data_IF_224599278331
#
_entry.id   IF_224599278331
#
_cell.length_a   1.000
_cell.length_b   1.000
_cell.length_c   1.000
_cell.angle_alpha   90.00
_cell.angle_beta   90.00
_cell.angle_gamma   90.00
#
_symmetry.space_group_name_H-M   'P 1'
#
loop_
_entity.id
_entity.type
_entity.pdbx_description
1 polymer ?
#
# COMPACT_ATOMS: atom_id res chain seq x y z
N UNK A 1 -31.04 -89.63 1.03
CA UNK A 1 -30.90 -90.03 2.49
C UNK A 1 -31.57 -87.71 2.61
N UNK A 2 -32.48 -87.84 2.74
CA UNK A 2 -33.39 -87.24 3.72
C UNK A 2 -32.24 -85.93 4.37
N UNK A 3 -33.44 -84.54 4.60
CA UNK A 3 -34.67 -84.53 5.48
C UNK A 3 -34.66 -83.28 4.80
N UNK A 4 -36.23 -82.92 4.39
CA UNK A 4 -36.97 -81.65 4.58
C UNK A 4 -37.19 -81.45 6.06
N UNK A 5 -37.52 -80.76 6.60
CA UNK A 5 -38.67 -79.51 6.43
C UNK A 5 -38.57 -78.59 7.70
N UNK A 6 -40.04 -77.59 6.91
CA UNK A 6 -40.57 -76.55 7.80
C UNK A 6 -40.08 -74.90 7.77
N UNK A 7 -40.41 -74.04 7.53
CA UNK A 7 -41.14 -73.12 8.25
C UNK A 7 -40.59 -72.42 9.00
N UNK A 8 -40.66 -70.71 8.87
CA UNK A 8 -41.44 -69.86 9.46
C UNK A 8 -41.65 -68.47 8.50
N UNK A 9 -42.57 -68.41 8.15
CA UNK A 9 -42.96 -66.56 7.80
C UNK A 9 -42.73 -65.99 8.98
N UNK A 10 -42.36 -64.26 8.79
CA UNK A 10 -42.99 -63.41 9.77
C UNK A 10 -42.26 -61.85 8.96
N UNK A 11 -43.56 -61.02 9.00
CA UNK A 11 -43.47 -60.18 8.45
C UNK A 11 -43.03 -58.85 9.34
N UNK A 12 -42.56 -57.92 8.56
CA UNK A 12 -42.10 -56.64 9.42
C UNK A 12 -42.29 -55.79 8.12
N UNK A 13 -43.34 -54.58 9.13
CA UNK A 13 -43.56 -53.74 7.88
C UNK A 13 -42.41 -52.71 7.54
N UNK A 14 -42.54 -51.91 6.03
CA UNK A 14 -42.03 -51.42 5.74
C UNK A 14 -42.96 -49.98 5.67
N UNK A 15 -42.37 -49.16 6.61
CA UNK A 15 -43.23 -47.32 7.13
C UNK A 15 -42.32 -46.58 6.18
N UNK A 16 -42.62 -46.11 5.13
CA UNK A 16 -42.34 -45.17 4.10
C UNK A 16 -42.29 -43.69 5.34
N UNK A 17 -41.63 -43.10 5.93
CA UNK A 17 -41.27 -42.13 6.11
C UNK A 17 -41.09 -41.15 4.82
N UNK A 18 -41.82 -40.23 4.51
CA UNK A 18 -41.38 -38.85 3.71
C UNK A 18 -40.80 -37.90 4.66
N UNK A 19 -39.46 -37.48 4.72
CA UNK A 19 -38.97 -37.11 5.81
C UNK A 19 -38.63 -36.07 4.55
N UNK A 20 -39.43 -34.76 4.70
CA UNK A 20 -39.40 -33.31 4.01
C UNK A 20 -38.28 -32.56 4.68
N UNK A 21 -36.95 -32.92 4.19
CA UNK A 21 -36.08 -31.55 4.26
C UNK A 21 -36.55 -30.29 3.66
N UNK A 22 -37.04 -29.54 4.68
CA UNK A 22 -37.03 -28.14 4.99
C UNK A 22 -35.49 -27.83 4.77
N UNK A 23 -34.93 -27.92 4.34
CA UNK A 23 -33.44 -26.76 4.12
C UNK A 23 -34.48 -25.38 4.59
N UNK A 24 -34.43 -24.61 5.49
CA UNK A 24 -34.30 -23.43 6.01
C UNK A 24 -33.29 -22.54 5.58
N UNK A 25 -33.39 -22.23 4.46
CA UNK A 25 -32.30 -21.51 3.92
C UNK A 25 -32.68 -19.81 4.34
N UNK A 26 -32.00 -20.14 5.64
CA UNK A 26 -31.95 -18.96 6.54
C UNK A 26 -31.22 -17.64 4.96
N UNK A 27 -32.05 -16.98 4.13
CA UNK A 27 -31.13 -15.92 3.47
C UNK A 27 -31.01 -15.10 4.43
N UNK A 28 -29.60 -14.53 4.41
CA UNK A 28 -29.84 -13.83 5.81
C UNK A 28 -29.89 -12.54 4.48
N UNK A 29 -31.03 -11.14 5.70
CA UNK A 29 -31.41 -10.00 5.16
C UNK A 29 -31.20 -9.69 3.99
N UNK A 30 -31.71 -9.21 3.06
CA UNK A 30 -30.05 -8.34 1.65
C UNK A 30 -29.64 -6.88 2.27
N UNK A 31 -28.97 -6.27 2.45
CA UNK A 31 -28.12 -5.29 3.04
C UNK A 31 -28.92 -3.64 2.15
N UNK A 32 -29.26 -3.26 2.82
CA UNK A 32 -30.14 -1.68 2.43
C UNK A 32 -29.83 -0.87 3.24
N UNK A 33 -28.09 -0.64 3.93
CA UNK A 33 -27.98 0.45 4.52
C UNK A 33 -26.51 1.16 3.42
N UNK A 34 -26.48 2.16 3.44
CA UNK A 34 -25.94 2.81 2.40
C UNK A 34 -24.70 3.33 2.83
N UNK A 35 -23.34 2.85 2.50
CA UNK A 35 -21.73 3.68 2.33
C UNK A 35 -21.91 4.79 3.17
N UNK A 36 -20.96 5.13 4.00
CA UNK A 36 -20.86 6.83 4.43
C UNK A 36 -19.96 7.74 3.04
N UNK A 37 -20.23 9.01 3.08
CA UNK A 37 -20.03 9.78 2.09
C UNK A 37 -18.59 9.98 2.11
N UNK A 38 -17.81 9.81 0.95
CA UNK A 38 -16.50 10.15 1.03
C UNK A 38 -15.95 11.43 1.74
N UNK A 39 -14.91 11.33 2.96
CA UNK A 39 -14.89 13.06 2.92
C UNK A 39 -13.56 13.29 2.83
N UNK A 40 -13.08 14.22 2.93
CA UNK A 40 -11.60 15.09 2.50
C UNK A 40 -11.11 14.76 1.46
N UNK A 41 -12.25 14.97 0.60
CA UNK A 41 -12.01 14.83 -0.68
C UNK A 41 -11.04 15.95 -1.98
N UNK A 42 -10.20 16.16 -2.34
CA UNK A 42 -9.12 16.17 -2.47
C UNK A 42 -9.13 16.86 -4.82
N UNK A 43 -8.82 17.41 -4.99
CA UNK A 43 -8.34 17.31 -6.61
C UNK A 43 -6.96 18.34 -6.74
N UNK A 44 -5.93 18.05 -7.32
CA UNK A 44 -4.79 18.48 -7.92
C UNK A 44 -4.04 18.28 -8.95
N UNK A 45 -3.91 19.37 -9.81
CA UNK A 45 -4.05 18.96 -11.56
C UNK A 45 -2.33 19.07 -10.88
N UNK A 46 -2.37 17.45 -11.61
CA UNK A 46 -0.69 16.89 -11.89
C UNK A 46 0.19 17.44 -12.95
N UNK A 47 -0.41 17.59 -14.19
CA UNK A 47 -0.43 18.27 -15.76
C UNK A 47 -1.42 19.18 -16.29
N UNK A 48 -0.68 19.20 -17.29
CA UNK A 48 -2.27 20.05 -18.23
C UNK A 48 -3.12 19.35 -18.72
N UNK A 49 -3.02 17.52 -18.08
CA UNK A 49 -4.16 16.73 -18.89
C UNK A 49 -4.62 15.64 -18.27
N UNK A 50 -4.06 15.51 -16.63
CA UNK A 50 -4.15 15.11 -15.50
C UNK A 50 -4.69 15.94 -14.24
N UNK A 51 -5.66 15.14 -13.66
CA UNK A 51 -5.86 15.85 -12.26
C UNK A 51 -5.94 14.11 -11.22
N UNK A 52 -5.22 14.49 -10.01
CA UNK A 52 -5.07 13.64 -9.44
C UNK A 52 -6.30 13.97 -8.28
N UNK A 53 -6.90 12.88 -8.09
CA UNK A 53 -8.51 13.08 -6.78
C UNK A 53 -8.02 11.97 -5.64
N UNK A 54 -7.95 12.77 -4.58
CA UNK A 54 -7.93 11.74 -3.15
C UNK A 54 -9.11 11.64 -2.61
N UNK A 55 -9.55 11.09 -1.67
CA UNK A 55 -10.56 10.81 -0.41
C UNK A 55 -10.31 10.09 0.56
N UNK A 56 -11.17 10.17 1.79
CA UNK A 56 -10.58 9.32 2.91
C UNK A 56 -11.88 8.32 2.86
N UNK A 57 -11.12 7.13 3.80
CA UNK A 57 -11.78 6.10 4.59
C UNK A 57 -13.57 6.28 4.91
N UNK A 58 -14.08 5.84 3.61
CA UNK A 58 -15.45 5.86 3.62
C UNK A 58 -15.98 4.37 4.11
N UNK A 59 -17.08 4.17 5.10
CA UNK A 59 -17.32 3.28 6.39
C UNK A 59 -18.92 2.45 5.56
N UNK A 60 -18.91 1.20 6.08
CA UNK A 60 -20.43 0.85 5.41
C UNK A 60 -20.86 -0.59 6.78
N UNK A 61 -22.01 -1.26 7.24
CA UNK A 61 -22.10 -2.06 8.38
C UNK A 61 -21.47 -3.21 7.68
N UNK A 62 -21.60 -3.69 5.90
CA UNK A 62 -20.89 -4.93 5.80
C UNK A 62 -19.18 -4.68 5.18
N UNK A 63 -19.65 -4.00 4.62
CA UNK A 63 -18.18 -3.59 3.57
C UNK A 63 -18.35 -2.68 2.45
N UNK A 64 -17.47 -1.21 2.56
CA UNK A 64 -17.11 -0.80 0.99
C UNK A 64 -16.48 -1.46 0.17
N UNK A 65 -17.29 -1.64 -1.18
CA UNK A 65 -16.41 -2.57 -2.29
C UNK A 65 -15.68 -1.50 -3.32
N UNK A 66 -15.69 -0.58 -3.33
CA UNK A 66 -15.56 0.40 -4.54
C UNK A 66 -15.75 1.80 -4.02
N UNK A 67 -15.42 2.79 -5.02
CA UNK A 67 -15.47 3.96 -5.44
C UNK A 67 -15.61 4.55 -6.33
N UNK A 68 -16.70 5.18 -6.61
CA UNK A 68 -17.10 5.89 -8.69
C UNK A 68 -16.68 7.93 -7.99
N UNK A 69 -15.97 7.93 -9.17
CA UNK A 69 -15.32 9.25 -9.35
C UNK A 69 -16.10 10.00 -10.40
N UNK A 70 -16.37 11.00 -10.08
CA UNK A 70 -17.43 12.00 -10.86
C UNK A 70 -16.59 13.27 -11.81
N UNK A 71 -16.19 13.34 -13.02
CA UNK A 71 -16.03 14.62 -13.42
C UNK A 71 -17.18 15.17 -14.26
N UNK A 72 -17.32 16.64 -14.08
CA UNK A 72 -18.68 17.23 -14.44
C UNK A 72 -20.34 17.04 -14.20
N UNK A 73 -20.33 16.03 -13.29
CA UNK A 73 -21.74 15.06 -12.59
C UNK A 73 -21.81 13.76 -13.26
N UNK A 74 -21.25 13.73 -14.03
CA UNK A 74 -20.67 12.23 -15.13
C UNK A 74 -19.44 11.31 -14.88
N UNK A 75 -20.07 10.24 -14.53
CA UNK A 75 -19.18 8.96 -14.23
C UNK A 75 -17.69 9.00 -15.12
N UNK A 76 -16.50 9.36 -14.12
CA UNK A 76 -15.11 8.95 -15.13
C UNK A 76 -14.58 7.50 -14.98
N UNK A 77 -14.65 7.35 -13.44
CA UNK A 77 -13.90 6.26 -13.24
C UNK A 77 -14.48 5.48 -11.69
N UNK A 78 -14.16 3.72 -12.26
CA UNK A 78 -14.62 2.92 -10.61
C UNK A 78 -13.19 2.56 -10.06
N UNK A 79 -13.18 2.32 -8.88
CA UNK A 79 -12.12 1.86 -8.21
C UNK A 79 -12.31 0.64 -7.10
N UNK A 80 -11.78 -0.33 -7.43
CA UNK A 80 -11.55 -0.93 -5.81
C UNK A 80 -11.55 -0.29 -4.60
N UNK A 81 -12.37 -0.79 -3.52
CA UNK A 81 -11.75 -0.10 -2.17
C UNK A 81 -10.88 -0.12 -1.64
N UNK A 82 -9.37 -0.72 -2.34
CA UNK A 82 -8.35 -0.66 -1.90
C UNK A 82 -7.59 0.96 -2.43
N UNK A 83 -8.27 1.36 -3.56
CA UNK A 83 -7.73 2.77 -3.93
C UNK A 83 -8.64 4.54 -3.67
N UNK A 84 -7.49 4.78 -2.90
CA UNK A 84 -8.26 6.13 -2.37
C UNK A 84 -7.77 7.42 -2.72
N UNK A 85 -7.49 6.88 -4.15
CA UNK A 85 -7.17 8.36 -5.02
C UNK A 85 -7.01 7.52 -6.30
N UNK A 86 -7.22 8.54 -7.43
CA UNK A 86 -6.54 7.98 -9.18
C UNK A 86 -6.17 9.56 -9.62
N UNK A 87 -5.59 8.99 -10.69
CA UNK A 87 -5.44 10.06 -11.89
C UNK A 87 -6.69 10.10 -12.91
N UNK A 88 -7.00 11.45 -13.06
CA UNK A 88 -8.14 11.54 -14.41
C UNK A 88 -7.71 11.67 -15.18
N UNK A 89 -7.22 11.48 -16.16
CA UNK A 89 -6.11 11.78 -17.45
C UNK A 89 -7.57 11.84 -18.33
N UNK A 90 -7.06 12.02 -19.47
CA UNK A 90 -7.11 12.81 -20.77
C UNK A 90 -8.13 13.84 -20.71
N UNK A 91 -7.86 14.75 -19.86
CA UNK A 91 -8.47 16.37 -19.65
C UNK A 91 -7.38 17.28 -20.24
N UNK A 92 -8.59 18.31 -20.66
CA UNK A 92 -8.13 19.84 -21.27
C UNK A 92 -7.27 20.43 -20.81
N UNK A 93 -6.48 21.18 -21.09
CA UNK A 93 -5.44 22.19 -20.60
C UNK A 93 -6.12 23.48 -20.49
N UNK A 94 -5.69 23.95 -19.26
CA UNK A 94 -6.22 25.68 -18.84
C UNK A 94 -7.65 25.55 -18.94
N UNK A 95 -8.78 23.99 -18.23
CA UNK A 95 -9.85 23.69 -18.00
C UNK A 95 -9.96 23.68 -16.46
N UNK A 96 -10.92 24.43 -16.30
CA UNK A 96 -11.90 24.22 -14.62
C UNK A 96 -12.75 22.92 -15.04
N UNK A 97 -12.55 22.23 -14.00
CA UNK A 97 -13.31 21.04 -13.70
C UNK A 97 -13.47 20.64 -11.87
N UNK A 98 -14.27 20.10 -11.81
CA UNK A 98 -15.11 19.55 -10.86
C UNK A 98 -15.43 18.00 -10.36
N UNK A 99 -14.61 17.79 -9.19
CA UNK A 99 -14.78 16.03 -8.69
C UNK A 99 -15.82 16.10 -7.76
N UNK A 100 -16.73 14.76 -8.24
CA UNK A 100 -17.20 14.37 -6.74
C UNK A 100 -16.51 12.89 -6.43
N UNK A 101 -16.70 12.34 -5.75
CA UNK A 101 -16.38 10.65 -5.58
C UNK A 101 -18.24 10.00 -4.41
N UNK A 102 -18.65 9.05 -4.88
CA UNK A 102 -19.34 8.00 -3.83
C UNK A 102 -18.45 6.86 -3.48
N UNK A 103 -18.96 5.82 -2.35
CA UNK A 103 -18.94 5.01 -2.45
C UNK A 103 -20.01 3.68 -2.47
N UNK A 104 -19.48 2.47 -2.83
CA UNK A 104 -20.39 1.30 -3.06
C UNK A 104 -20.12 0.46 -2.43
N UNK A 105 -20.98 -0.10 -1.78
CA UNK A 105 -21.34 -1.80 -0.85
C UNK A 105 -21.22 -2.79 -1.87
N UNK A 106 -20.89 -4.15 -1.29
CA UNK A 106 -21.13 -5.22 -1.67
C UNK A 106 -23.02 -5.43 -2.42
N UNK A 107 -23.75 -4.85 -1.94
CA UNK A 107 -25.11 -5.25 -2.46
C UNK A 107 -25.67 -4.32 -3.16
N UNK A 108 -24.91 -3.45 -3.66
CA UNK A 108 -25.27 -2.59 -4.77
C UNK A 108 -25.31 -1.12 -4.13
N UNK A 109 -26.00 -0.78 -3.03
CA UNK A 109 -26.04 0.50 -2.49
C UNK A 109 -24.51 1.66 -2.92
N UNK A 110 -25.08 2.79 -2.61
CA UNK A 110 -24.74 3.81 -3.23
C UNK A 110 -24.59 4.68 -2.14
N UNK A 111 -23.56 5.47 -2.08
CA UNK A 111 -23.43 6.42 -0.74
C UNK A 111 -24.24 8.10 -1.52
N UNK A 112 -24.46 8.88 -0.87
CA UNK A 112 -24.78 10.42 -1.69
C UNK A 112 -23.27 10.84 -2.10
N UNK A 113 -22.80 11.76 -3.40
CA UNK A 113 -22.11 11.93 -3.53
C UNK A 113 -21.40 13.17 -2.29
N UNK A 114 -19.93 12.96 -2.98
CA UNK A 114 -19.21 13.81 -1.49
C UNK A 114 -19.73 15.77 -1.99
N UNK A 115 -18.62 16.22 -1.39
CA UNK A 115 -19.20 18.04 -1.75
C UNK A 115 -17.86 18.26 -3.10
N UNK A 116 -18.63 18.48 -3.79
CA UNK A 116 -17.80 19.17 -4.93
C UNK A 116 -16.44 19.87 -4.73
N UNK A 117 -15.18 19.41 -5.50
CA UNK A 117 -13.75 20.18 -5.52
C UNK A 117 -13.46 20.89 -7.14
N UNK A 118 -13.21 21.79 -6.93
CA UNK A 118 -12.69 22.30 -8.09
C UNK A 118 -11.29 22.54 -8.45
N UNK A 119 -10.30 22.51 -9.29
CA UNK A 119 -8.95 22.63 -10.07
C UNK A 119 -9.22 23.05 -11.20
N UNK A 120 -8.13 23.59 -11.92
CA UNK A 120 -8.05 23.82 -12.92
C UNK A 120 -6.89 23.16 -13.84
N UNK A 121 -6.37 22.96 -14.88
CA UNK A 121 -5.53 22.18 -15.56
C UNK A 121 -4.91 23.25 -15.94
N UNK A 122 -3.27 23.21 -15.95
CA UNK A 122 -2.07 24.21 -15.80
C UNK A 122 -2.19 24.18 -17.66
N UNK A 123 -1.79 25.77 -18.26
CA UNK A 123 -1.75 26.00 -19.40
C UNK A 123 -0.68 24.58 -19.88
N UNK A 124 -0.62 23.82 -21.28
CA UNK A 124 0.04 22.76 -22.04
C UNK A 124 1.27 23.38 -22.20
N UNK A 125 2.75 23.07 -21.56
CA UNK A 125 3.83 23.36 -21.33
C UNK A 125 4.21 23.51 -23.49
N UNK A 126 5.21 24.04 -23.85
CA UNK A 126 6.05 23.74 -25.07
C UNK A 126 6.29 22.62 -25.20
N UNK A 127 6.58 21.73 -26.11
CA UNK A 127 7.17 20.70 -26.42
C UNK A 127 8.11 20.96 -25.42
N UNK A 128 8.26 19.86 -24.25
CA UNK A 128 9.35 19.65 -23.16
C UNK A 128 9.60 17.97 -23.57
N UNK A 129 10.69 18.02 -23.35
CA UNK A 129 11.10 16.73 -23.55
C UNK A 129 12.10 16.67 -22.37
N UNK A 130 12.59 17.21 -21.31
CA UNK A 130 12.84 16.94 -19.99
C UNK A 130 12.38 16.72 -18.60
N UNK A 131 12.62 15.85 -18.19
CA UNK A 131 12.09 15.86 -16.91
C UNK A 131 12.44 16.52 -15.87
N UNK A 132 11.44 16.97 -14.70
CA UNK A 132 11.97 18.09 -13.90
C UNK A 132 13.60 17.17 -13.01
N UNK A 133 14.03 18.07 -12.19
CA UNK A 133 14.86 17.89 -11.17
C UNK A 133 14.43 16.99 -9.93
N UNK A 134 14.48 15.86 -9.08
CA UNK A 134 14.47 15.33 -8.30
C UNK A 134 13.90 16.03 -7.09
N UNK A 135 13.38 16.13 -6.21
CA UNK A 135 13.47 16.92 -4.58
C UNK A 135 14.22 16.29 -4.34
N UNK A 136 15.09 17.39 -3.24
CA UNK A 136 15.88 17.58 -2.25
C UNK A 136 15.98 17.44 -0.95
N UNK A 137 16.32 17.37 0.11
CA UNK A 137 16.57 17.68 1.28
C UNK A 137 14.87 16.98 1.95
N UNK A 138 14.79 15.60 1.40
CA UNK A 138 13.14 15.37 2.54
C UNK A 138 13.58 14.78 3.68
N UNK A 139 12.39 15.76 4.55
CA UNK A 139 12.59 15.47 5.65
C UNK A 139 11.09 15.12 6.22
N UNK A 140 11.17 14.45 7.34
CA UNK A 140 9.80 14.23 7.91
C UNK A 140 9.32 14.32 9.52
N UNK A 141 8.19 14.05 9.94
CA UNK A 141 8.03 14.12 11.73
C UNK A 141 6.46 13.08 11.52
N UNK A 142 6.87 12.50 12.28
CA UNK A 142 5.38 11.28 12.95
C UNK A 142 4.37 11.91 13.77
N UNK A 143 3.02 12.09 13.58
CA UNK A 143 2.37 12.51 14.07
C UNK A 143 2.47 11.87 15.27
N UNK A 144 1.90 12.77 16.50
CA UNK A 144 1.70 12.13 17.95
C UNK A 144 1.11 11.15 18.27
N UNK A 145 0.03 10.98 17.16
CA UNK A 145 -1.39 9.95 17.39
C UNK A 145 -0.94 8.30 16.65
N UNK A 146 0.38 8.77 15.95
CA UNK A 146 0.67 7.57 15.59
C UNK A 146 -0.20 7.11 14.04
N UNK A 147 -0.91 7.92 13.53
CA UNK A 147 -1.74 7.75 11.97
C UNK A 147 -1.45 9.01 11.49
N UNK A 148 -0.59 10.22 11.64
CA UNK A 148 -0.72 11.25 10.84
C UNK A 148 1.19 11.65 10.52
N UNK A 149 1.63 11.98 9.41
CA UNK A 149 3.15 12.28 9.26
C UNK A 149 2.76 13.65 8.36
N UNK A 150 3.58 14.78 8.39
CA UNK A 150 4.31 16.14 7.93
C UNK A 150 5.61 15.56 7.24
N UNK A 151 5.40 15.67 5.86
CA UNK A 151 6.90 15.78 4.60
C UNK A 151 7.05 16.99 4.26
N UNK A 152 8.21 17.36 4.55
CA UNK A 152 9.19 18.42 3.30
C UNK A 152 9.87 17.97 2.65
N UNK A 153 10.05 18.70 1.72
CA UNK A 153 11.17 18.78 1.18
C UNK A 153 11.81 20.27 0.62
N UNK A 154 12.96 19.99 -0.15
CA UNK A 154 13.37 21.10 -1.33
C UNK A 154 12.91 21.11 -2.69
N UNK A 155 12.54 22.55 -3.09
CA UNK A 155 12.16 22.58 -4.56
C UNK A 155 12.93 21.95 -5.93
N UNK A 156 11.88 21.56 -6.86
CA UNK A 156 12.60 21.06 -7.53
C UNK A 156 12.85 22.28 -9.00
N UNK A 157 13.49 21.95 -9.71
CA UNK A 157 13.76 22.85 -11.03
C UNK A 157 13.27 22.23 -12.18
N UNK A 158 12.53 23.25 -13.38
CA UNK A 158 12.55 22.48 -14.50
C UNK A 158 12.80 23.77 -15.33
N UNK A 159 13.38 23.30 -16.93
CA UNK A 159 13.13 24.62 -18.10
C UNK A 159 11.85 24.99 -18.10
N UNK A 160 11.15 24.14 -18.30
CA UNK A 160 9.61 24.99 -18.14
C UNK A 160 8.63 25.37 -16.81
N UNK A 161 8.79 24.13 -15.86
CA UNK A 161 8.08 24.46 -15.03
C UNK A 161 7.19 23.03 -14.31
N UNK A 162 7.64 22.57 -13.02
CA UNK A 162 7.39 21.67 -12.22
C UNK A 162 5.34 22.43 -11.88
N UNK A 163 4.32 21.16 -11.79
CA UNK A 163 3.38 21.65 -11.53
C UNK A 163 2.42 21.07 -10.54
N UNK A 164 3.26 19.52 -9.87
CA UNK A 164 3.10 18.84 -8.67
C UNK A 164 4.36 18.19 -8.28
N UNK A 165 3.91 18.16 -6.82
CA UNK A 165 4.82 17.08 -6.26
C UNK A 165 4.18 15.67 -6.10
N UNK A 166 4.52 14.47 -6.18
CA UNK A 166 3.68 13.08 -5.69
C UNK A 166 4.63 12.66 -4.77
N UNK A 167 4.06 12.06 -3.89
CA UNK A 167 4.33 11.30 -2.56
C UNK A 167 4.03 9.68 -2.75
N UNK A 168 5.21 9.37 -2.40
CA UNK A 168 5.00 7.66 -2.76
C UNK A 168 5.56 7.01 -1.37
N UNK A 169 4.76 5.99 -1.17
CA UNK A 169 5.34 4.93 -0.07
C UNK A 169 5.41 3.41 -1.28
N UNK A 170 7.22 3.42 -0.93
CA UNK A 170 7.41 2.44 -1.74
C UNK A 170 6.89 2.60 -3.33
N UNK A 171 6.85 1.80 -3.76
CA UNK A 171 6.14 2.42 -5.47
C UNK A 171 4.82 3.20 -5.81
N UNK A 172 4.25 2.90 -4.45
CA UNK A 172 2.43 3.15 -5.06
C UNK A 172 2.59 4.84 -4.06
N UNK A 173 2.21 5.82 -5.45
CA UNK A 173 1.56 7.11 -5.16
C UNK A 173 0.07 6.84 -3.78
N UNK A 174 1.01 7.85 -2.96
CA UNK A 174 0.04 7.66 -1.86
C UNK A 174 -0.25 9.69 -1.80
N UNK A 175 -0.18 10.72 -2.10
CA UNK A 175 0.14 12.01 -2.55
C UNK A 175 -0.30 12.65 -3.33
N UNK A 176 -0.61 14.01 -3.74
CA UNK A 176 -0.16 14.76 -4.65
C UNK A 176 -0.54 16.36 -4.06
N UNK A 177 0.71 17.08 -4.18
CA UNK A 177 0.29 18.47 -4.10
C UNK A 177 0.65 19.36 -5.36
N UNK A 178 0.18 20.94 -5.15
CA UNK A 178 0.66 21.85 -5.68
C UNK A 178 2.09 22.18 -5.95
N UNK A 179 2.81 22.29 -7.14
CA UNK A 179 4.16 22.89 -7.13
C UNK A 179 4.77 24.09 -6.29
N UNK A 180 3.66 24.68 -6.15
CA UNK A 180 3.73 25.63 -4.87
C UNK A 180 4.52 25.12 -3.43
N UNK A 181 3.66 23.66 -2.99
CA UNK A 181 3.64 22.93 -2.18
C UNK A 181 4.87 22.13 -1.80
N UNK A 182 5.99 22.74 -0.62
CA UNK A 182 7.47 21.97 -0.43
C UNK A 182 6.65 21.23 0.92
N UNK A 183 5.66 20.75 1.11
CA UNK A 183 5.23 20.17 2.50
C UNK A 183 4.12 19.12 1.89
N UNK A 184 3.58 17.98 2.68
CA UNK A 184 2.76 17.21 2.59
C UNK A 184 2.26 16.92 4.12
N UNK A 185 1.08 16.66 4.42
CA UNK A 185 0.32 16.00 5.55
C UNK A 185 -0.13 14.49 5.14
N UNK A 186 0.56 13.45 5.41
CA UNK A 186 -0.19 12.16 5.24
C UNK A 186 -0.80 11.71 6.84
N UNK A 187 -2.17 10.85 6.57
CA UNK A 187 -3.10 10.88 7.15
C UNK A 187 -3.05 9.32 6.95
N UNK A 188 -3.82 8.37 7.60
CA UNK A 188 -4.31 7.00 7.70
C UNK A 188 -2.69 5.81 7.84
N UNK A 189 -1.97 6.59 8.23
CA UNK A 189 -0.88 5.76 8.93
C UNK A 189 -0.94 4.74 10.16
N UNK A 190 -0.91 3.27 9.78
CA UNK A 190 -0.47 2.60 11.08
C UNK A 190 0.24 3.14 12.18
N UNK A 191 -0.31 3.15 13.33
CA UNK A 191 0.64 3.32 14.75
C UNK A 191 2.08 2.44 14.70
N UNK A 192 3.49 2.52 15.08
CA UNK A 192 4.02 1.43 15.62
C UNK A 192 4.51 0.89 13.84
N UNK A 193 3.95 1.61 13.04
CA UNK A 193 4.61 0.77 11.67
C UNK A 193 6.00 1.76 10.87
N UNK A 194 6.77 1.09 10.40
CA UNK A 194 7.93 1.95 9.67
C UNK A 194 7.88 2.08 8.09
N UNK A 195 7.80 3.08 7.53
CA UNK A 195 7.53 3.40 6.75
C UNK A 195 8.89 4.20 5.44
N UNK A 196 8.95 3.79 4.35
CA UNK A 196 9.55 4.50 3.48
C UNK A 196 9.12 5.57 2.21
N UNK A 197 9.28 6.57 2.14
CA UNK A 197 8.87 7.80 1.13
C UNK A 197 9.63 7.97 0.44
N UNK A 198 9.35 8.60 -0.86
CA UNK A 198 9.86 8.93 -1.89
C UNK A 198 8.95 9.98 -2.05
N UNK A 199 9.40 11.57 -2.96
CA UNK A 199 8.77 12.34 -3.67
C UNK A 199 9.22 12.36 -4.78
N UNK A 200 8.64 12.47 -6.09
CA UNK A 200 8.77 12.72 -7.50
C UNK A 200 8.23 14.23 -7.65
N UNK A 201 8.72 15.19 -8.50
CA UNK A 201 8.40 16.31 -9.15
C UNK A 201 7.80 16.12 -10.51
N UNK A 202 6.53 16.61 -10.79
CA UNK A 202 6.03 15.69 -12.13
C UNK A 202 5.92 17.66 -13.00
N UNK A 203 6.21 17.66 -14.35
CA UNK A 203 5.59 18.74 -14.87
C UNK A 203 4.24 19.09 -15.64
N UNK A 204 3.99 19.77 -16.25
CA UNK A 204 2.50 20.03 -17.76
C UNK A 204 2.66 18.79 -18.56
N UNK A 205 3.68 18.13 -19.26
CA UNK A 205 4.04 17.38 -19.75
C UNK A 205 3.97 15.87 -19.40
N UNK A 206 3.60 15.69 -18.08
CA UNK A 206 3.06 14.53 -17.58
C UNK A 206 4.83 13.61 -17.01
N UNK A 207 5.76 14.39 -17.20
CA UNK A 207 6.94 13.64 -16.78
C UNK A 207 7.40 13.96 -15.43
N UNK A 208 7.91 12.87 -14.89
CA UNK A 208 8.37 12.40 -13.76
C UNK A 208 10.01 12.82 -13.27
N UNK A 209 10.40 13.55 -12.52
CA UNK A 209 11.64 13.49 -11.56
C UNK A 209 11.81 12.14 -11.33
N UNK A 210 13.19 11.92 -11.49
CA UNK A 210 14.02 10.26 -10.33
C UNK A 210 13.12 10.72 -9.09
N UNK A 211 13.17 9.38 -8.63
CA UNK A 211 12.90 9.82 -6.73
C UNK A 211 13.84 10.77 -6.32
N UNK A 212 13.12 11.19 -5.37
CA UNK A 212 14.04 12.07 -4.31
C UNK A 212 15.13 10.96 -3.08
N UNK A 213 16.23 11.35 -2.34
CA UNK A 213 16.72 10.44 -1.18
C UNK A 213 15.11 10.15 -0.52
N UNK A 214 15.20 8.39 0.27
CA UNK A 214 14.32 7.58 0.52
C UNK A 214 13.93 8.52 2.26
N UNK A 215 12.96 8.99 2.83
CA UNK A 215 12.73 8.57 3.76
C UNK A 215 11.99 7.88 4.65
N UNK A 216 13.16 7.77 5.80
CA UNK A 216 13.05 6.32 6.44
C UNK A 216 12.00 7.29 7.35
N UNK A 217 10.49 7.02 7.91
CA UNK A 217 9.60 7.48 9.33
C UNK A 217 8.96 6.03 9.62
N UNK A 218 9.50 6.32 11.51
CA UNK A 218 8.60 5.70 12.06
C UNK A 218 7.76 5.85 12.64
N UNK A 219 6.18 5.35 12.36
CA UNK A 219 5.48 6.44 13.15
C UNK A 219 5.58 5.83 14.98
N UNK A 220 4.99 6.83 15.70
CA UNK A 220 4.37 6.20 17.36
C UNK A 220 3.59 5.24 17.53
N UNK A 221 3.93 4.29 18.96
CA UNK A 221 2.90 3.49 19.41
C UNK A 221 1.47 4.36 19.53
N UNK A 222 0.43 3.79 19.31
CA UNK A 222 -1.29 4.17 19.77
C UNK A 222 -1.06 3.49 21.54
N UNK A 223 -2.35 4.16 21.95
CA UNK A 223 -2.96 3.82 22.83
C UNK A 223 -3.40 2.34 22.71
N UNK A 224 -3.36 1.08 22.91
CA UNK A 224 -4.07 -0.46 22.75
C UNK A 224 -3.02 -0.85 21.41
N UNK A 225 -2.42 -0.13 20.91
CA UNK A 225 -1.21 -0.74 19.50
C UNK A 225 -0.59 -1.68 19.96
N UNK A 226 -0.15 -2.96 19.26
CA UNK A 226 1.18 -4.08 19.68
C UNK A 226 2.55 -2.56 19.64
N UNK A 227 3.43 -3.00 20.38
CA UNK A 227 4.69 -2.67 20.02
C UNK A 227 5.30 -3.46 18.51
N UNK A 228 5.83 -2.07 18.14
CA UNK A 228 6.59 -2.03 16.46
C UNK A 228 7.98 -3.25 16.40
N UNK A 229 7.23 -4.14 15.50
CA UNK A 229 8.32 -5.34 16.15
C UNK A 229 8.96 -5.20 14.09
N UNK A 230 9.08 -4.21 14.04
CA UNK A 230 9.64 -3.70 12.66
C UNK A 230 11.59 -3.41 12.99
N UNK A 231 12.01 -4.31 11.96
CA UNK A 231 14.19 -3.75 12.29
C UNK A 231 14.08 -2.23 11.36
N UNK A 232 14.88 -1.85 11.99
CA UNK A 232 15.00 -0.08 11.94
C UNK A 232 16.91 -0.34 11.47
N UNK A 233 16.71 0.83 11.12
CA UNK A 233 18.34 0.90 10.57
C UNK A 233 19.27 0.34 9.53
N UNK A 234 17.83 -0.66 8.53
CA UNK A 234 18.55 -1.31 7.61
C UNK A 234 19.63 -0.25 6.15
N UNK A 235 20.77 -0.77 6.37
CA UNK A 235 21.44 -0.67 5.43
C UNK A 235 21.89 -1.76 4.48
N UNK A 236 22.53 -1.35 3.35
CA UNK A 236 22.90 -2.51 2.27
C UNK A 236 24.24 -1.76 1.61
N UNK A 237 25.32 -2.50 1.11
CA UNK A 237 26.59 -2.18 0.76
C UNK A 237 26.79 -3.20 -0.41
N UNK A 238 26.68 -2.85 -1.75
CA UNK A 238 27.12 -4.23 -2.75
C UNK A 238 28.40 -3.85 -3.29
N UNK A 239 29.01 -4.88 -3.85
CA UNK A 239 30.02 -5.08 -4.37
C UNK A 239 29.91 -6.37 -5.55
N UNK A 240 31.33 -6.03 -6.22
CA UNK A 240 31.43 -7.55 -7.57
C UNK A 240 32.44 -8.19 -6.88
N UNK A 241 31.92 -9.59 -6.71
CA UNK A 241 32.91 -10.47 -5.55
C UNK A 241 33.16 -11.34 -6.89
N UNK A 242 34.35 -11.97 -7.84
CA UNK A 242 34.59 -13.41 -8.55
C UNK A 242 33.03 -13.82 -9.45
N UNK A 243 32.92 -12.50 -10.16
CA UNK A 243 31.89 -13.13 -11.04
C UNK A 243 30.56 -12.78 -10.35
N UNK A 244 29.91 -12.97 -8.89
CA UNK A 244 28.89 -12.78 -8.84
C UNK A 244 28.70 -11.21 -7.78
N UNK A 245 27.58 -11.20 -7.39
CA UNK A 245 27.56 -9.66 -5.98
C UNK A 245 27.16 -10.13 -5.05
N UNK A 246 27.74 -9.20 -3.96
CA UNK A 246 27.38 -9.53 -2.41
C UNK A 246 27.33 -8.40 -2.35
N UNK A 247 25.68 -8.77 -1.36
CA UNK A 247 24.75 -7.67 -0.56
C UNK A 247 25.19 -7.67 0.90
N UNK A 248 26.10 -6.94 1.70
CA UNK A 248 26.73 -6.62 2.90
C UNK A 248 25.10 -6.06 3.44
N UNK A 249 24.35 -6.21 4.09
CA UNK A 249 23.14 -6.32 4.99
C UNK A 249 23.52 -6.16 6.32
N UNK A 250 22.93 -4.87 7.38
CA UNK A 250 22.85 -4.71 8.51
C UNK A 250 21.60 -3.63 8.38
N UNK A 251 21.06 -4.51 10.10
CA UNK A 251 20.17 -3.74 10.73
C UNK A 251 20.08 -3.67 12.38
N UNK A 252 19.26 -2.93 12.83
CA UNK A 252 19.16 -2.50 14.19
C UNK A 252 17.85 -3.68 14.60
N UNK A 253 17.92 -4.36 15.22
CA UNK A 253 16.97 -5.55 15.74
C UNK A 253 15.86 -4.54 16.74
N UNK A 254 14.59 -5.25 16.49
CA UNK A 254 13.27 -4.71 17.39
C UNK A 254 13.29 -5.18 18.89
N UNK A 255 13.14 -4.31 19.91
CA UNK A 255 13.02 -5.12 21.30
C UNK A 255 11.77 -5.79 20.81
N UNK A 256 12.20 -6.88 21.33
CA UNK A 256 10.37 -7.69 21.20
C UNK A 256 10.27 -8.61 23.10
N UNK A 257 11.34 -7.86 23.79
CA UNK A 257 11.16 -8.66 25.38
C UNK A 257 11.83 -9.53 25.05
N UNK A 258 12.41 -10.96 23.83
CA UNK A 258 12.71 -12.05 23.81
C UNK A 258 13.92 -12.01 22.68
N UNK A 259 14.22 -13.17 22.59
CA UNK A 259 15.34 -13.61 21.36
C UNK A 259 14.53 -14.00 19.79
N UNK A 260 15.16 -13.08 19.24
CA UNK A 260 14.85 -13.24 17.75
C UNK A 260 15.73 -14.21 17.01
N UNK A 261 14.94 -15.83 16.52
CA UNK A 261 15.75 -16.70 16.53
C UNK A 261 16.03 -16.18 14.98
N UNK A 262 15.40 -16.33 14.30
CA UNK A 262 15.36 -15.86 12.33
C UNK A 262 14.71 -14.58 12.05
N UNK A 263 15.19 -14.18 10.67
CA UNK A 263 14.66 -13.01 10.17
C UNK A 263 14.16 -13.49 8.41
N UNK A 264 12.93 -13.07 7.95
CA UNK A 264 12.61 -13.47 6.43
C UNK A 264 12.92 -12.52 5.72
N UNK A 265 13.78 -12.57 4.56
CA UNK A 265 14.61 -11.47 4.09
C UNK A 265 13.53 -11.72 2.28
N UNK A 266 12.82 -10.92 1.92
CA UNK A 266 12.17 -10.24 0.52
C UNK A 266 13.10 -9.40 -0.52
N UNK A 267 12.96 -10.35 -1.58
CA UNK A 267 13.33 -9.45 -2.82
C UNK A 267 12.11 -8.83 -3.67
N UNK A 268 11.94 -7.71 -4.28
CA UNK A 268 10.82 -7.97 -4.38
C UNK A 268 9.12 -8.15 -4.57
N UNK A 269 8.83 -8.33 -3.17
CA UNK A 269 8.03 -8.49 -2.46
C UNK A 269 8.09 -10.48 -2.22
N UNK A 270 9.08 -10.88 -3.00
CA UNK A 270 8.78 -12.28 -2.68
C UNK A 270 9.93 -12.68 -2.19
N UNK A 271 9.41 -13.90 -0.87
CA UNK A 271 10.54 -14.82 -0.06
C UNK A 271 11.63 -15.11 -0.91
N UNK A 272 12.72 -14.28 -0.35
CA UNK A 272 14.50 -15.05 -0.99
C UNK A 272 14.87 -16.02 0.04
N UNK A 273 14.77 -15.80 1.02
CA UNK A 273 15.23 -16.48 2.35
C UNK A 273 15.11 -16.53 3.83
N UNK A 274 15.10 -17.21 4.34
CA UNK A 274 15.56 -17.36 5.97
C UNK A 274 16.80 -17.27 6.51
N UNK A 275 16.86 -16.31 7.30
CA UNK A 275 18.18 -16.12 7.66
C UNK A 275 18.00 -16.68 9.03
N UNK A 276 18.19 -17.98 9.67
CA UNK A 276 18.33 -18.46 11.00
C UNK A 276 19.64 -18.40 11.56
N UNK A 277 19.91 -17.59 12.85
CA UNK A 277 21.26 -17.50 13.89
C UNK A 277 21.64 -19.50 13.66
N UNK A 278 22.99 -19.41 13.32
CA UNK A 278 24.19 -20.78 13.81
C UNK A 278 24.48 -21.17 15.20
N UNK A 279 23.74 -19.96 16.19
CA UNK A 279 24.48 -20.14 16.88
C UNK A 279 23.66 -19.02 18.21
N UNK A 280 24.20 -18.25 19.24
CA UNK A 280 23.66 -17.32 19.57
C UNK A 280 23.08 -15.92 19.10
N UNK A 281 21.93 -15.61 19.18
CA UNK A 281 21.28 -14.39 18.05
C UNK A 281 22.20 -13.08 18.84
N UNK A 282 22.42 -12.02 17.84
CA UNK A 282 23.14 -11.02 18.30
C UNK A 282 22.56 -9.61 18.87
N UNK A 283 22.66 -9.46 19.51
CA UNK A 283 21.91 -8.00 20.15
C UNK A 283 22.46 -6.75 19.64
N UNK A 284 21.73 -6.22 19.16
CA UNK A 284 21.45 -5.12 18.93
C UNK A 284 21.59 -5.14 17.30
N UNK A 285 22.60 -4.72 16.77
CA UNK A 285 22.69 -5.26 15.45
C UNK A 285 23.15 -6.19 14.77
N UNK A 286 22.46 -6.68 13.65
CA UNK A 286 22.55 -7.97 13.05
C UNK A 286 23.14 -7.37 11.41
N UNK A 287 23.94 -8.60 11.34
CA UNK A 287 24.55 -8.84 9.62
C UNK A 287 24.12 -9.68 9.32
N UNK A 288 24.08 -9.28 8.00
CA UNK A 288 23.60 -10.99 6.54
C UNK A 288 24.53 -10.55 5.20
N UNK A 289 25.25 -11.59 5.06
CA UNK A 289 25.70 -11.65 3.40
C UNK A 289 24.94 -12.05 2.51
N UNK A 290 24.71 -11.23 1.25
CA UNK A 290 23.70 -12.44 0.40
C UNK A 290 24.42 -12.21 -0.83
N UNK A 291 24.54 -13.24 -1.86
CA UNK A 291 24.90 -13.64 -2.83
C UNK A 291 23.92 -13.31 -4.24
N UNK A 292 24.11 -12.77 -5.15
CA UNK A 292 23.34 -12.18 -6.16
C UNK A 292 23.98 -12.56 -7.59
N UNK A 293 23.27 -13.18 -8.32
CA UNK A 293 24.34 -13.58 -9.90
C UNK A 293 23.68 -12.97 -10.96
N UNK A 294 22.59 -11.93 -11.00
CA UNK A 294 21.82 -11.46 -11.99
C UNK A 294 22.91 -10.39 -12.43
N UNK A 295 22.34 -10.15 -13.70
CA UNK A 295 23.02 -8.89 -14.16
C UNK A 295 23.45 -7.53 -13.97
N UNK A 296 24.62 -7.10 -13.92
CA UNK A 296 25.12 -5.80 -13.89
C UNK A 296 23.53 -4.80 -14.10
N UNK A 297 23.10 -3.70 -13.07
CA UNK A 297 22.01 -2.67 -13.47
C UNK A 297 21.20 -3.43 -13.22
N UNK A 298 20.27 -4.73 -12.71
CA UNK A 298 19.35 -5.04 -11.93
C UNK A 298 19.05 -4.32 -10.80
N UNK A 299 17.59 -4.05 -10.37
CA UNK A 299 16.98 -3.71 -9.24
C UNK A 299 16.39 -4.10 -8.65
N UNK A 300 16.46 -4.30 -7.05
CA UNK A 300 15.58 -5.05 -6.20
C UNK A 300 15.54 -3.76 -5.12
N UNK A 301 13.94 -4.64 -4.66
CA UNK A 301 13.48 -3.94 -3.43
C UNK A 301 13.75 -4.81 -2.23
N UNK A 302 13.80 -4.70 -1.14
CA UNK A 302 14.59 -5.62 -0.02
C UNK A 302 14.06 -4.68 0.68
N UNK A 303 13.67 -6.16 1.98
CA UNK A 303 13.05 -5.78 3.24
C UNK A 303 13.30 -7.12 3.74
N UNK A 304 13.03 -7.01 5.41
CA UNK A 304 12.94 -7.92 6.22
C UNK A 304 12.42 -7.83 7.06
N UNK A 305 11.66 -8.98 7.75
CA UNK A 305 10.76 -9.46 9.21
C UNK A 305 11.19 -10.22 10.07
N UNK A 306 11.13 -10.02 11.35
CA UNK A 306 12.05 -10.69 12.47
C UNK A 306 11.03 -11.89 12.61
N UNK A 307 11.52 -13.15 13.06
CA UNK A 307 10.23 -14.63 13.70
C UNK A 307 10.37 -13.72 15.50
N UNK A 308 9.31 -13.56 15.99
CA UNK A 308 8.82 -13.19 17.46
C UNK A 308 9.19 -14.39 17.87
N UNK A 309 9.05 -14.29 19.76
CA UNK A 309 9.69 -15.09 20.51
C UNK A 309 8.32 -16.16 20.51
N UNK A 310 7.00 -15.41 20.35
CA UNK A 310 5.88 -16.27 19.96
C UNK A 310 5.83 -17.50 18.93
N UNK A 311 6.85 -17.01 18.43
CA UNK A 311 6.77 -17.62 16.92
C UNK A 311 6.55 -17.15 15.51
N UNK A 312 5.69 -16.25 16.28
CA UNK A 312 4.61 -15.79 14.75
C UNK A 312 5.80 -14.55 13.99
N UNK A 313 5.82 -13.98 12.95
CA UNK A 313 6.16 -13.12 12.00
C UNK A 313 5.86 -11.56 12.13
N UNK A 314 6.95 -10.71 12.83
CA UNK A 314 6.59 -9.50 12.90
C UNK A 314 6.55 -8.88 11.65
N UNK A 315 6.68 -7.14 11.85
CA UNK A 315 6.40 -6.13 11.04
C UNK A 315 7.85 -6.17 10.13
N UNK A 316 7.73 -5.84 8.82
CA UNK A 316 8.22 -5.42 7.73
C UNK A 316 9.54 -4.28 8.18
N UNK A 317 10.84 -4.47 8.02
CA UNK A 317 11.51 -3.01 7.98
C UNK A 317 11.26 -2.26 7.01
N UNK A 318 11.56 -1.15 7.28
CA UNK A 318 11.92 0.16 5.73
C UNK A 318 12.60 -1.17 4.56
N UNK A 319 11.90 -0.12 3.35
CA UNK A 319 12.09 -0.77 1.84
C UNK A 319 13.38 -0.18 1.71
N UNK A 320 14.87 -1.03 1.72
CA UNK A 320 15.76 -0.82 0.46
C UNK A 320 15.45 -0.39 -1.19
N UNK A 321 16.16 -0.01 -1.76
CA UNK A 321 16.79 -0.24 -3.55
C UNK A 321 18.38 -0.59 -3.41
N UNK A 322 18.03 -1.98 -4.03
CA UNK A 322 19.71 -2.30 -4.07
C UNK A 322 20.28 -2.04 -5.61
N UNK A 323 21.24 -1.71 -6.44
CA UNK A 323 21.39 -1.79 -7.37
C UNK A 323 22.31 -2.38 -7.73
N UNK A 324 22.43 -3.85 -8.53
CA UNK A 324 24.25 -4.35 -9.10
C UNK A 324 24.80 -3.32 -9.94
N UNK A 325 26.12 -3.33 -9.13
CA UNK A 325 26.90 -2.18 -9.19
C UNK A 325 27.48 -2.84 -11.45
N UNK A 326 27.31 -1.75 -12.36
CA UNK A 326 27.99 -2.06 -13.48
C UNK A 326 29.52 -1.98 -13.40
#
# INVERSE_FOLDING_TARGET
MQRSPLRTALACSTALLLASLTACQTSEPADTEKPTVPRDVTAQASSATTVHVMWEHATDNEAVTGYEVYREGEKAVSVPATKRMIDVEGLTASTAYTFTVRARDAAGNLSARSAAVSVTTPEPAPADEKPPTAPVKVRGTAGKDGRTATLTWGASTDDVGVTSYDVYQEDSRIHSVAATATKAELTGLRPGTVYTFTVRARDASDRSSPDSEPLDLTTPSAPGAPASTAPTGLRTKTAAEGGEYVVDLSWDQPDTGGTIPAYQLYLDGELTTTIVWGGTPPAGRATYRLTLTDPPGTRYSLKLRPKLPDGTWGDFSAQRTVVLPG
#
